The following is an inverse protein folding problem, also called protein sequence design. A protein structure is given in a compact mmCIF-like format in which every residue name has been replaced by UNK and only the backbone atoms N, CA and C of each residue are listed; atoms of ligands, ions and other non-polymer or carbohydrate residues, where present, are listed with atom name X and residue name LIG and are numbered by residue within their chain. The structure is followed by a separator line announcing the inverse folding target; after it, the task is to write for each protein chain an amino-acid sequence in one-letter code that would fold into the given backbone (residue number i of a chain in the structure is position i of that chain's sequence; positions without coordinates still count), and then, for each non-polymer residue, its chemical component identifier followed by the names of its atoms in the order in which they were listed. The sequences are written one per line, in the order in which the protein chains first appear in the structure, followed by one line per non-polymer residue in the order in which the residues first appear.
data_IF_873112488310
#
_entry.id   IF_873112488310
#
_cell.length_a   1.000
_cell.length_b   1.000
_cell.length_c   1.000
_cell.angle_alpha   90.00
_cell.angle_beta   90.00
_cell.angle_gamma   90.00
#
_symmetry.space_group_name_H-M   'P 1'
#
loop_
_entity.id
_entity.type
_entity.pdbx_description
1 polymer ?
#
# COMPACT_ATOMS: atom_id res chain seq x y z
N UNK A 1 1.44 -28.90 -10.04
CA UNK A 1 1.34 -27.32 -10.26
C UNK A 1 2.48 -26.21 -9.09
N UNK A 2 3.18 -25.79 -9.63
CA UNK A 2 3.82 -25.07 -8.77
C UNK A 2 3.44 -23.47 -8.21
N UNK A 3 2.59 -23.53 -7.57
CA UNK A 3 1.92 -22.12 -6.70
C UNK A 3 3.10 -21.48 -6.74
N UNK A 4 2.47 -20.58 -7.26
CA UNK A 4 3.45 -19.03 -7.63
C UNK A 4 2.95 -17.77 -6.57
N UNK A 5 3.79 -17.87 -5.45
CA UNK A 5 3.55 -16.72 -4.29
C UNK A 5 4.21 -15.36 -5.22
N UNK A 6 3.72 -14.35 -5.09
CA UNK A 6 4.42 -12.88 -4.76
C UNK A 6 4.78 -12.31 -3.80
N UNK A 7 4.39 -12.88 -2.63
CA UNK A 7 4.87 -11.86 -1.40
C UNK A 7 4.91 -13.47 -0.53
N UNK A 8 5.84 -13.77 -0.02
CA UNK A 8 5.53 -14.63 0.92
C UNK A 8 6.73 -14.47 2.69
N UNK A 9 5.63 -14.85 3.11
CA UNK A 9 6.60 -14.99 4.80
C UNK A 9 6.95 -16.05 5.52
N UNK A 10 8.06 -16.64 5.56
CA UNK A 10 8.48 -17.68 5.98
C UNK A 10 9.04 -17.71 7.75
N UNK A 11 8.66 -18.18 8.61
CA UNK A 11 8.85 -18.18 10.07
C UNK A 11 9.38 -16.86 10.37
N UNK A 12 8.55 -16.04 9.78
CA UNK A 12 8.92 -14.63 9.98
C UNK A 12 8.07 -14.25 11.98
N UNK A 13 9.62 -13.33 12.26
CA UNK A 13 9.43 -12.68 13.76
C UNK A 13 9.16 -11.20 13.13
N UNK A 14 8.22 -10.57 14.06
CA UNK A 14 7.88 -8.65 14.08
C UNK A 14 7.88 -8.42 15.26
N UNK A 15 8.08 -7.41 15.74
CA UNK A 15 8.55 -6.56 16.47
C UNK A 15 8.93 -5.05 16.50
N UNK A 16 9.37 -4.69 18.13
CA UNK A 16 10.33 -3.75 18.05
C UNK A 16 11.28 -3.90 19.31
N UNK A 17 12.73 -3.13 19.41
CA UNK A 17 13.37 -3.78 20.25
C UNK A 17 14.32 -5.17 20.24
N UNK A 18 13.91 -6.01 21.54
CA UNK A 18 14.88 -6.75 21.44
C UNK A 18 14.15 -8.11 21.56
N UNK A 19 12.98 -8.06 21.81
CA UNK A 19 11.62 -9.26 22.11
C UNK A 19 11.08 -9.07 20.96
N UNK A 20 10.38 -10.29 20.39
CA UNK A 20 9.22 -10.21 19.16
C UNK A 20 7.90 -9.94 19.37
N UNK A 21 7.18 -9.34 19.10
CA UNK A 21 5.34 -9.26 19.78
C UNK A 21 5.17 -10.49 18.85
N UNK A 22 5.46 -10.97 17.49
CA UNK A 22 4.75 -12.36 17.43
C UNK A 22 6.36 -13.00 16.52
N UNK A 23 6.01 -13.77 16.86
CA UNK A 23 7.38 -15.18 15.93
C UNK A 23 6.64 -16.19 15.22
N UNK A 24 6.89 -16.85 14.18
CA UNK A 24 6.02 -18.20 13.54
C UNK A 24 5.41 -18.26 12.76
N UNK A 25 5.32 -16.82 12.00
CA UNK A 25 4.63 -16.15 11.01
C UNK A 25 4.85 -16.56 9.32
N UNK A 26 3.97 -17.95 9.20
CA UNK A 26 3.97 -17.99 7.57
C UNK A 26 2.91 -17.64 6.75
N UNK A 27 2.84 -17.01 5.56
CA UNK A 27 1.64 -16.60 5.16
C UNK A 27 2.27 -16.09 3.47
N UNK A 28 1.69 -16.73 2.61
CA UNK A 28 1.57 -16.21 1.03
C UNK A 28 0.63 -15.84 0.69
N UNK A 29 0.56 -15.13 -0.52
CA UNK A 29 -0.48 -14.09 -1.41
C UNK A 29 0.31 -14.01 -2.39
N UNK A 30 -1.06 -14.75 -3.82
CA UNK A 30 -0.82 -15.43 -5.32
C UNK A 30 -1.32 -14.04 -5.68
N UNK A 31 -1.27 -14.35 -7.31
CA UNK A 31 -1.78 -12.84 -8.32
C UNK A 31 -3.29 -13.14 -7.97
N UNK A 32 -4.19 -11.78 -8.19
CA UNK A 32 -5.60 -11.67 -7.88
C UNK A 32 -6.26 -12.18 -6.69
N UNK A 33 -5.37 -12.59 -5.78
CA UNK A 33 -5.51 -13.14 -4.00
C UNK A 33 -5.65 -11.84 -3.31
N UNK A 34 -6.52 -11.41 -2.43
CA UNK A 34 -7.00 -11.15 -1.30
C UNK A 34 -6.89 -11.67 0.41
N UNK A 35 -5.90 -10.99 0.98
CA UNK A 35 -5.45 -11.79 2.21
C UNK A 35 -5.77 -10.81 3.08
N UNK A 36 -6.72 -11.49 4.48
CA UNK A 36 -7.19 -10.83 5.61
C UNK A 36 -6.74 -10.79 6.73
N UNK A 37 -6.19 -10.49 6.91
CA UNK A 37 -5.42 -10.13 8.73
C UNK A 37 -6.46 -9.61 9.53
N UNK A 38 -7.00 -10.13 10.43
CA UNK A 38 -7.92 -10.18 11.26
C UNK A 38 -7.66 -10.18 12.93
N UNK A 39 -8.03 -9.48 13.66
CA UNK A 39 -7.48 -9.70 14.97
C UNK A 39 -7.86 -8.37 15.87
N UNK A 40 -7.99 -8.34 17.40
CA UNK A 40 -8.10 -7.33 17.98
C UNK A 40 -7.04 -6.18 17.75
N UNK A 41 -6.97 -4.74 17.85
CA UNK A 41 -5.91 -3.69 18.41
C UNK A 41 -5.27 -3.90 18.90
N UNK A 42 -3.76 -3.50 18.56
CA UNK A 42 -2.43 -3.82 19.34
C UNK A 42 -1.84 -5.38 19.15
N UNK A 43 -2.68 -6.02 18.36
CA UNK A 43 -2.28 -7.38 17.63
C UNK A 43 -1.16 -7.67 17.22
N UNK A 44 -0.36 -6.37 16.00
CA UNK A 44 1.03 -6.46 15.50
C UNK A 44 0.79 -6.49 14.02
N UNK A 45 -0.83 -6.41 13.74
CA UNK A 45 -1.17 -6.67 12.46
C UNK A 45 -0.58 -5.05 11.53
N UNK A 46 -0.36 -4.14 11.85
CA UNK A 46 0.04 -2.61 11.44
C UNK A 46 1.77 -2.68 11.37
N UNK A 47 2.17 -3.57 12.65
CA UNK A 47 3.79 -4.10 12.38
C UNK A 47 3.68 -5.23 11.45
N UNK A 48 3.44 -6.17 11.03
CA UNK A 48 3.30 -6.62 9.55
C UNK A 48 3.39 -6.50 8.52
N UNK A 49 2.45 -5.78 8.79
CA UNK A 49 2.61 -4.75 7.20
C UNK A 49 3.17 -4.34 6.92
N UNK A 50 3.81 -3.93 7.97
CA UNK A 50 5.20 -2.55 7.74
C UNK A 50 6.30 -3.31 8.16
N UNK A 51 6.34 -4.37 8.39
CA UNK A 51 7.66 -5.62 8.05
C UNK A 51 7.66 -6.06 6.73
N UNK A 52 6.30 -6.29 6.10
CA UNK A 52 6.15 -7.13 4.99
C UNK A 52 6.53 -5.79 3.80
N UNK A 53 6.54 -4.77 4.10
CA UNK A 53 6.58 -3.12 2.84
C UNK A 53 8.14 -3.13 3.14
N UNK A 54 8.68 -3.82 4.28
CA UNK A 54 10.73 -3.36 4.46
C UNK A 54 10.32 -1.93 5.49
N UNK A 55 9.59 -1.72 5.67
CA UNK A 55 9.95 -0.10 6.98
C UNK A 55 10.15 -0.73 8.26
N UNK A 56 9.91 -1.75 8.01
CA UNK A 56 10.75 -2.84 9.19
C UNK A 56 11.49 -3.99 9.03
N UNK A 57 12.84 -4.20 9.43
CA UNK A 57 13.24 -5.43 9.76
C UNK A 57 12.73 -6.32 10.21
N UNK A 58 13.02 -7.11 9.88
CA UNK A 58 12.61 -8.48 10.23
C UNK A 58 12.90 -9.22 11.57
N UNK A 59 13.10 -9.62 12.43
CA UNK A 59 13.64 -10.07 13.84
C UNK A 59 14.08 -11.52 13.64
N UNK A 60 13.34 -12.01 12.78
CA UNK A 60 13.92 -13.22 12.56
C UNK A 60 12.78 -13.90 11.34
N UNK A 61 13.24 -15.00 10.74
CA UNK A 61 12.75 -15.20 9.63
C UNK A 61 13.12 -14.22 8.36
N UNK A 62 12.41 -14.36 7.06
CA UNK A 62 12.68 -13.69 5.75
C UNK A 62 11.03 -13.66 5.35
N UNK A 63 11.39 -12.52 4.26
CA UNK A 63 10.02 -12.12 3.36
C UNK A 63 10.76 -12.04 2.17
N UNK A 64 9.73 -12.65 1.43
CA UNK A 64 10.26 -12.97 -0.17
C UNK A 64 9.12 -12.05 -0.89
N UNK A 65 9.70 -11.47 -2.02
CA UNK A 65 9.22 -10.79 -2.91
C UNK A 65 9.41 -11.26 -4.39
N UNK A 66 7.99 -11.74 -4.82
CA UNK A 66 9.33 -12.77 -6.70
C UNK A 66 10.33 -14.09 -5.98
N UNK A 67 9.70 -14.80 -4.86
CA UNK A 67 11.22 -15.55 -4.48
C UNK A 67 12.33 -15.28 -3.83
N UNK A 68 12.68 -13.80 -4.39
CA UNK A 68 13.89 -13.03 -3.50
C UNK A 68 13.55 -12.47 -2.51
N UNK A 69 14.59 -12.38 -1.36
CA UNK A 69 14.24 -11.82 0.12
C UNK A 69 14.41 -10.66 -0.38
N UNK A 70 13.17 -9.65 0.15
CA UNK A 70 13.18 -8.51 0.31
C UNK A 70 14.15 -7.26 0.94
N UNK A 71 15.39 -8.15 1.76
CA UNK A 71 16.28 -7.40 1.63
C UNK A 71 17.29 -6.66 0.52
N UNK A 72 16.69 -7.95 -0.22
CA UNK A 72 17.90 -7.54 -1.70
C UNK A 72 17.69 -6.91 -2.75
N UNK A 73 16.55 -5.86 -2.25
CA UNK A 73 15.75 -5.02 -3.57
C UNK A 73 16.41 -3.52 -3.04
N UNK A 74 16.21 -2.99 -3.85
CA UNK A 74 16.95 -1.66 -3.20
C UNK A 74 15.71 -0.85 -2.92
N UNK A 75 15.65 0.14 -2.23
CA UNK A 75 14.46 0.79 -1.91
C UNK A 75 13.31 1.80 -2.84
N UNK A 76 14.04 1.83 -4.12
CA UNK A 76 13.19 2.07 -5.74
C UNK A 76 12.63 0.88 -5.70
N UNK A 77 13.55 -0.32 -6.13
CA UNK A 77 12.77 -1.89 -6.50
C UNK A 77 11.75 -1.99 -6.03
N UNK A 78 11.88 -2.01 -4.17
CA UNK A 78 10.78 -2.28 -3.42
C UNK A 78 9.27 -1.44 -3.97
N UNK A 79 9.49 0.16 -3.78
CA UNK A 79 8.80 0.83 -4.22
C UNK A 79 8.15 0.29 -5.36
N UNK A 80 8.82 0.08 -6.53
CA UNK A 80 7.85 -0.30 -7.56
C UNK A 80 7.66 -1.28 -7.93
N UNK A 81 7.61 -2.87 -6.89
CA UNK A 81 6.29 -3.49 -6.47
C UNK A 81 5.70 -3.74 -5.74
N UNK A 82 5.85 -3.18 -4.53
CA UNK A 82 5.30 -3.12 -3.42
C UNK A 82 5.22 -1.55 -2.70
N UNK A 83 2.94 -1.58 -2.37
CA UNK A 83 3.02 -0.13 -1.68
C UNK A 83 2.22 -0.94 -0.59
N UNK A 84 2.61 0.53 -0.05
CA UNK A 84 1.87 0.16 1.24
C UNK A 84 0.93 0.97 2.02
N UNK A 85 -0.41 1.18 1.35
CA UNK A 85 -1.25 2.36 2.24
C UNK A 85 -1.45 2.29 3.71
N UNK A 86 -1.14 3.18 4.79
CA UNK A 86 -0.94 3.11 5.81
C UNK A 86 -2.22 4.75 6.33
N UNK A 87 -2.42 4.91 7.46
CA UNK A 87 -3.44 6.23 7.87
C UNK A 87 -2.66 6.63 7.70
N UNK A 88 -3.21 8.02 6.99
CA UNK A 88 -2.27 9.05 6.86
C UNK A 88 -2.96 10.22 8.29
N UNK A 89 -1.72 10.77 8.78
CA UNK A 89 -1.95 11.85 10.31
C UNK A 89 -1.43 13.25 9.84
N UNK A 90 -0.70 13.15 9.45
CA UNK A 90 -0.14 14.77 9.33
C UNK A 90 -0.92 15.44 7.96
N UNK A 91 -1.27 17.00 8.42
CA UNK A 91 -1.82 18.01 7.15
C UNK A 91 -0.48 17.82 6.03
N UNK A 92 -0.34 17.97 4.72
CA UNK A 92 -0.01 18.28 3.90
C UNK A 92 0.18 19.38 3.37
N UNK A 93 0.56 20.79 3.91
CA UNK A 93 0.48 21.88 3.02
C UNK A 93 0.40 22.53 1.58
N UNK A 94 -0.70 22.93 1.08
CA UNK A 94 -0.56 23.25 -0.50
C UNK A 94 -0.68 21.70 -1.54
N UNK A 95 -1.31 21.05 -1.19
CA UNK A 95 -1.17 19.47 -2.20
C UNK A 95 -2.51 19.23 -2.15
N UNK A 96 -2.38 19.25 -3.93
CA UNK A 96 -3.99 18.70 -3.98
C UNK A 96 -4.34 16.87 -4.47
N UNK A 97 -5.62 16.83 -4.66
CA UNK A 97 -5.32 15.26 -4.19
C UNK A 97 -4.66 14.80 -5.54
N UNK A 98 -4.37 15.21 -6.91
CA UNK A 98 -3.56 14.73 -8.03
C UNK A 98 -2.18 14.82 -7.60
N UNK A 99 -1.52 16.16 -6.99
CA UNK A 99 -0.14 16.18 -6.31
C UNK A 99 -0.41 15.06 -5.82
N UNK A 100 -1.03 14.54 -4.63
CA UNK A 100 -0.62 13.35 -3.44
C UNK A 100 -1.09 12.13 -4.27
N UNK A 101 -1.60 12.01 -5.39
CA UNK A 101 -1.89 10.35 -5.91
C UNK A 101 -0.45 10.35 -6.70
N UNK A 102 0.12 11.49 -7.13
CA UNK A 102 1.04 11.63 -8.07
C UNK A 102 2.60 11.24 -7.59
N UNK A 103 2.39 11.56 -6.51
CA UNK A 103 3.37 10.97 -5.60
C UNK A 103 4.29 9.87 -5.71
N UNK A 104 2.93 8.97 -5.92
CA UNK A 104 2.86 7.46 -5.84
C UNK A 104 3.94 6.88 -7.04
N UNK A 105 4.41 7.88 -8.34
CA UNK A 105 5.60 8.08 -9.09
C UNK A 105 6.88 7.89 -8.69
N UNK A 106 6.96 8.36 -7.88
CA UNK A 106 8.57 9.00 -7.25
C UNK A 106 9.56 7.65 -7.35
N UNK A 107 8.81 6.17 -7.73
CA UNK A 107 9.90 5.02 -7.90
C UNK A 107 10.59 5.71 -9.38
N UNK A 108 9.81 6.71 -9.81
CA UNK A 108 9.73 6.29 -11.29
C UNK A 108 10.63 7.34 -11.59
N UNK A 109 10.59 8.62 -10.94
CA UNK A 109 10.75 9.87 -11.90
C UNK A 109 12.40 10.45 -11.14
N UNK A 110 12.93 9.36 -11.20
CA UNK A 110 14.56 10.01 -11.05
C UNK A 110 14.69 11.01 -9.62
N UNK A 111 16.17 11.51 -9.70
CA UNK A 111 16.92 12.58 -8.48
C UNK A 111 15.98 13.29 -8.04
N UNK A 112 15.22 13.96 -9.64
CA UNK A 112 14.66 15.63 -9.33
C UNK A 112 13.50 15.83 -9.04
N UNK A 113 13.09 14.31 -9.37
CA UNK A 113 11.46 13.77 -8.71
C UNK A 113 10.60 14.73 -10.25
N UNK A 114 10.94 14.75 -11.25
CA UNK A 114 9.71 15.81 -11.88
C UNK A 114 9.41 14.61 -12.69
N UNK A 115 7.96 14.77 -12.54
CA UNK A 115 7.05 14.05 -13.08
C UNK A 115 6.78 14.08 -15.05
N UNK A 116 6.84 13.18 -15.14
CA UNK A 116 6.72 12.71 -17.16
C UNK A 116 5.58 12.87 -17.33
N UNK A 117 5.16 13.55 -18.74
CA UNK A 117 3.54 13.22 -19.26
C UNK A 117 3.00 11.62 -18.95
N UNK A 118 4.13 10.98 -19.03
CA UNK A 118 3.69 9.46 -18.59
C UNK A 118 2.80 9.76 -17.52
N UNK A 119 4.06 9.68 -16.34
CA UNK A 119 3.59 9.65 -14.93
C UNK A 119 2.09 10.36 -14.41
N UNK A 120 1.71 11.48 -15.19
CA UNK A 120 0.55 12.50 -14.99
C UNK A 120 -0.70 11.61 -15.57
N UNK A 121 -0.28 11.08 -16.78
CA UNK A 121 -1.43 10.10 -17.29
C UNK A 121 -1.39 8.75 -16.01
N UNK A 122 -1.02 8.16 -15.63
CA UNK A 122 -0.99 7.20 -14.63
C UNK A 122 -1.27 7.79 -13.13
N UNK A 123 -1.10 9.41 -13.00
CA UNK A 123 -1.89 9.67 -11.81
C UNK A 123 -3.39 10.09 -12.30
N UNK A 124 -3.60 10.36 -12.95
CA UNK A 124 -4.89 10.68 -13.19
C UNK A 124 -5.94 9.59 -14.07
N UNK A 125 -5.46 8.59 -14.42
CA UNK A 125 -5.93 7.21 -14.23
C UNK A 125 -5.87 6.33 -13.28
N UNK A 126 -5.01 6.47 -12.45
CA UNK A 126 -5.35 5.70 -10.85
C UNK A 126 -6.54 6.46 -10.26
N UNK A 127 -6.73 7.88 -10.56
CA UNK A 127 -7.91 8.77 -9.65
C UNK A 127 -9.33 7.70 -10.46
N UNK A 128 -9.41 7.74 -11.31
CA UNK A 128 -10.32 7.49 -11.95
C UNK A 128 -11.08 6.34 -11.62
N UNK A 129 -9.53 5.35 -11.80
CA UNK A 129 -10.16 3.83 -11.37
C UNK A 129 -10.60 3.93 -9.61
N UNK A 130 -10.29 4.85 -8.99
CA UNK A 130 -11.19 4.67 -7.36
C UNK A 130 -11.97 5.35 -7.30
N UNK A 131 -12.52 6.16 -8.50
CA UNK A 131 -13.37 7.35 -8.88
C UNK A 131 -13.83 8.75 -7.93
N UNK A 132 -12.28 9.00 -8.32
CA UNK A 132 -11.61 9.95 -7.53
C UNK A 132 -11.02 11.00 -8.32
N UNK A 133 -11.58 10.78 -9.80
CA UNK A 133 -11.04 12.29 -10.50
C UNK A 133 -11.57 13.63 -10.65
N UNK A 134 -13.00 13.56 -10.20
CA UNK A 134 -13.20 15.10 -10.04
C UNK A 134 -12.89 15.73 -8.64
N UNK A 135 -11.96 15.07 -7.90
CA UNK A 135 -11.34 15.43 -6.70
C UNK A 135 -9.38 16.05 -7.37
N UNK A 136 -9.13 15.57 -8.19
CA UNK A 136 -7.95 16.62 -8.64
C UNK A 136 -7.36 17.36 -8.17
N UNK A 137 -8.32 18.65 -8.60
CA UNK A 137 -7.81 19.97 -8.35
C UNK A 137 -8.19 20.14 -7.03
N UNK A 138 -8.75 19.53 -5.93
CA UNK A 138 -8.69 20.13 -4.76
C UNK A 138 -7.82 19.82 -3.49
N UNK A 139 -7.76 20.67 -2.62
CA UNK A 139 -7.06 20.58 -1.16
C UNK A 139 -7.25 19.11 -0.78
N UNK A 140 -6.23 18.27 -0.76
CA UNK A 140 -6.19 16.63 -0.01
C UNK A 140 -6.87 16.85 1.47
N UNK A 141 -6.57 17.64 2.14
CA UNK A 141 -6.64 18.47 3.37
C UNK A 141 -8.15 18.54 3.28
N UNK A 142 -8.89 19.04 2.79
CA UNK A 142 -10.38 19.59 2.51
C UNK A 142 -11.85 18.44 2.00
N UNK A 143 -11.14 17.39 1.65
CA UNK A 143 -11.80 16.18 1.24
C UNK A 143 -12.72 15.67 2.74
N UNK A 144 -13.42 14.65 2.08
CA UNK A 144 -14.23 13.73 3.11
C UNK A 144 -13.02 12.33 3.49
N UNK A 145 -13.33 12.34 4.40
CA UNK A 145 -12.52 10.71 4.98
C UNK A 145 -12.88 9.44 3.81
N UNK A 146 -13.68 9.35 3.62
CA UNK A 146 -14.12 8.53 2.38
C UNK A 146 -13.47 8.81 0.89
N UNK A 147 -13.70 9.88 0.69
CA UNK A 147 -12.59 10.78 -0.37
C UNK A 147 -10.98 10.66 -0.14
N UNK A 148 -11.15 10.87 0.94
CA UNK A 148 -9.42 10.53 1.66
C UNK A 148 -8.96 9.03 1.16
N UNK A 149 -9.46 8.03 1.83
CA UNK A 149 -9.64 6.63 1.55
C UNK A 149 -9.22 6.41 -0.27
N UNK A 150 -10.08 6.96 -0.65
CA UNK A 150 -9.93 6.73 -2.00
C UNK A 150 -8.47 7.51 -2.58
N UNK A 151 -7.93 8.66 -2.27
CA UNK A 151 -6.93 9.06 -2.97
C UNK A 151 -5.73 8.46 -2.57
N UNK A 152 -6.04 7.90 -1.28
CA UNK A 152 -4.89 7.34 -0.43
C UNK A 152 -4.86 5.77 -1.43
N UNK A 153 -5.55 5.03 -1.84
CA UNK A 153 -5.61 4.10 -2.93
C UNK A 153 -5.12 4.42 -3.99
N UNK A 154 -5.47 5.39 -4.85
CA UNK A 154 -4.98 5.93 -6.20
C UNK A 154 -3.60 6.22 -6.08
N UNK A 155 -2.80 6.72 -5.14
CA UNK A 155 -1.71 6.69 -4.60
C UNK A 155 -0.85 5.88 -4.53
N UNK A 156 -1.04 4.54 -4.17
CA UNK A 156 -1.10 3.36 -3.96
C UNK A 156 -0.80 2.59 -5.47
N UNK A 157 -1.80 2.82 -6.44
CA UNK A 157 -2.22 2.62 -7.25
C UNK A 157 -1.47 2.88 -8.44
N UNK A 158 -0.93 4.36 -8.78
CA UNK A 158 0.17 5.36 -9.26
C UNK A 158 1.70 4.42 -9.20
N UNK A 159 1.65 4.01 -7.89
CA UNK A 159 2.66 3.14 -8.07
C UNK A 159 2.74 2.20 -8.65
N UNK A 160 2.09 1.42 -9.46
CA UNK A 160 2.09 0.14 -10.31
C UNK A 160 2.31 -0.89 -9.57
N UNK A 161 2.24 -1.23 -8.29
CA UNK A 161 2.53 -2.16 -7.78
C UNK A 161 2.21 -3.73 -8.37
N UNK A 162 2.97 -4.65 -7.85
CA UNK A 162 2.80 -6.46 -8.08
C UNK A 162 1.65 -6.63 -6.36
N UNK A 163 2.11 -6.04 -5.36
CA UNK A 163 1.48 -6.29 -4.10
C UNK A 163 0.97 -4.72 -3.43
N UNK A 164 -0.11 -4.90 -2.87
CA UNK A 164 -0.76 -3.95 -2.18
C UNK A 164 -1.59 -4.02 -0.89
N UNK A 165 -0.58 -3.39 0.10
CA UNK A 165 -0.85 -3.88 1.84
C UNK A 165 -1.32 -2.54 2.25
N UNK A 166 -2.90 -2.57 2.49
CA UNK A 166 -4.16 -2.11 3.44
C UNK A 166 -3.91 -2.06 4.83
N UNK A 167 -3.60 -1.08 5.56
CA UNK A 167 -3.40 -1.12 7.00
C UNK A 167 -5.12 0.16 7.18
N UNK A 168 -5.87 -1.13 7.74
CA UNK A 168 -7.22 -0.41 8.43
C UNK A 168 -8.03 0.74 7.36
N UNK A 169 -8.24 0.22 5.80
CA UNK A 169 -8.49 1.12 4.77
C UNK A 169 -10.12 1.32 4.85
N UNK A 170 -10.38 0.22 5.64
CA UNK A 170 -12.21 1.07 6.34
C UNK A 170 -12.30 2.13 7.21
N UNK A 171 -10.85 2.29 8.15
CA UNK A 171 -11.47 2.88 8.94
C UNK A 171 -11.89 4.69 8.53
N UNK A 172 -13.14 4.65 9.30
CA UNK A 172 -13.57 6.04 9.39
C UNK A 172 -14.80 6.17 8.26
N UNK A 173 -14.67 5.09 7.81
CA UNK A 173 -15.79 5.13 6.54
C UNK A 173 -17.20 4.21 6.81
N UNK A 174 -18.73 5.20 6.66
CA UNK A 174 -19.64 4.52 6.97
C UNK A 174 -19.79 3.24 6.07
N UNK A 175 -21.19 3.15 6.25
CA UNK A 175 -21.21 1.25 5.41
C UNK A 175 -20.82 1.39 4.47
N UNK A 176 -21.46 2.19 3.55
CA UNK A 176 -21.72 2.65 1.95
C UNK A 176 -20.26 2.27 1.77
N UNK A 177 -19.51 3.32 2.33
CA UNK A 177 -17.66 3.96 1.73
C UNK A 177 -16.82 2.69 2.13
N UNK A 178 -17.58 1.83 3.20
CA UNK A 178 -16.87 0.56 3.24
C UNK A 178 -17.26 -0.73 2.41
N UNK A 179 -18.69 -0.80 1.61
CA UNK A 179 -18.55 -1.65 0.61
C UNK A 179 -18.12 -0.93 -1.05
N UNK A 180 -17.97 0.36 -1.05
CA UNK A 180 -17.49 1.12 -2.55
C UNK A 180 -16.26 0.37 -2.55
N UNK A 181 -15.27 0.93 -1.16
CA UNK A 181 -14.08 0.46 -1.39
C UNK A 181 -13.51 -0.96 -1.39
N UNK A 182 -14.78 -1.66 -0.84
CA UNK A 182 -14.07 -3.42 -0.69
C UNK A 182 -14.49 -3.55 -2.42
N UNK A 183 -15.68 -2.81 -2.83
CA UNK A 183 -15.76 -3.26 -4.62
C UNK A 183 -14.67 -2.89 -5.36
N UNK A 184 -14.13 -1.73 -5.47
CA UNK A 184 -13.30 -1.55 -6.07
C UNK A 184 -12.05 -2.55 -5.27
N UNK A 185 -11.48 -2.82 -4.43
CA UNK A 185 -10.63 -3.65 -4.41
C UNK A 185 -10.62 -5.23 -4.87
N UNK A 186 -11.95 -5.33 -4.87
CA UNK A 186 -12.44 -6.97 -5.69
C UNK A 186 -11.68 -6.79 -6.92
N UNK A 187 -12.56 -5.54 -7.54
CA UNK A 187 -11.95 -5.46 -8.92
C UNK A 187 -10.68 -4.82 -9.56
N UNK A 188 -9.86 -4.67 -8.47
CA UNK A 188 -8.28 -4.19 -8.49
C UNK A 188 -7.60 -5.57 -8.25
N UNK A 189 -7.94 -7.01 -8.18
CA UNK A 189 -7.44 -8.11 -7.84
C UNK A 189 -7.42 -8.78 -8.91
N UNK A 190 -8.14 -9.01 -9.56
CA UNK A 190 -8.87 -9.90 -10.90
C UNK A 190 -8.50 -9.20 -12.07
#
# INVERSE_FOLDING_TARGET
MNETFLCTANDLAIGYGKTPLLSGIALGVQPGQILTLIGPNGAGKSTLLRTLAGQLDPMGGAVLLDEKNLSDYTGTQRAQKLALMAPHSRRMELTTCFDFAAAGRYPYTGRLGILSAEDKRQAHSALERVGAAHLADRDFNRISDGQRQRVLLARALCQQPQVILLDEPTSFLDIKGKIELLTILKELAH
#
